data_IF_631805848864
#
_entry.id   IF_631805848864
#
_cell.length_a   1.000
_cell.length_b   1.000
_cell.length_c   1.000
_cell.angle_alpha   90.00
_cell.angle_beta   90.00
_cell.angle_gamma   90.00
#
_symmetry.space_group_name_H-M   'P 1'
#
loop_
_entity.id
_entity.type
_entity.pdbx_description
1 polymer ?
#
# COMPACT_ATOMS: atom_id res chain seq x y z
N UNK A 1 -26.34 -12.51 -12.29
CA UNK A 1 -25.18 -12.68 -12.98
C UNK A 1 -25.76 -13.67 -14.25
N UNK A 2 -25.20 -13.85 -15.17
CA UNK A 2 -25.42 -14.70 -16.69
C UNK A 2 -24.52 -15.39 -17.10
N UNK A 3 -25.09 -16.60 -16.94
CA UNK A 3 -24.16 -17.91 -17.26
C UNK A 3 -24.49 -18.65 -18.91
N UNK A 4 -25.74 -18.36 -19.28
CA UNK A 4 -25.81 -18.61 -20.55
C UNK A 4 -25.24 -17.90 -21.49
N UNK A 5 -23.85 -17.37 -21.82
CA UNK A 5 -23.10 -16.46 -22.70
C UNK A 5 -21.60 -16.92 -22.42
N UNK A 6 -21.90 -16.77 -21.33
CA UNK A 6 -20.49 -16.80 -20.41
C UNK A 6 -20.27 -16.27 -19.36
N UNK A 7 -19.17 -15.80 -18.11
CA UNK A 7 -19.49 -15.74 -16.59
C UNK A 7 -19.53 -14.60 -16.52
N UNK A 8 -20.69 -13.60 -16.81
CA UNK A 8 -21.07 -12.08 -16.57
C UNK A 8 -21.59 -11.32 -14.93
N UNK A 9 -20.85 -10.91 -14.54
CA UNK A 9 -21.38 -10.55 -13.09
C UNK A 9 -21.26 -8.85 -13.57
N UNK A 10 -22.81 -8.23 -13.38
CA UNK A 10 -23.36 -7.10 -13.13
C UNK A 10 -21.90 -6.73 -12.16
N UNK A 11 -22.16 -5.16 -12.32
CA UNK A 11 -21.49 -4.08 -11.40
C UNK A 11 -22.14 -3.77 -10.48
N UNK A 12 -21.71 -4.29 -8.72
CA UNK A 12 -22.33 -4.51 -8.07
C UNK A 12 -22.25 -3.71 -6.28
N UNK A 13 -22.89 -3.28 -5.95
CA UNK A 13 -22.65 -2.01 -4.74
C UNK A 13 -23.20 -2.61 -3.38
N UNK A 14 -22.26 -3.25 -2.41
CA UNK A 14 -23.19 -3.54 -1.30
C UNK A 14 -22.79 -2.71 -0.24
N UNK A 15 -23.90 -2.49 0.26
CA UNK A 15 -23.61 -1.18 2.06
C UNK A 15 -23.84 -2.39 2.89
N UNK A 16 -22.81 -2.16 3.99
CA UNK A 16 -22.80 -2.93 5.11
C UNK A 16 -22.79 -2.31 6.35
N UNK A 17 -23.13 -2.24 7.44
CA UNK A 17 -23.00 -1.93 8.81
C UNK A 17 -21.97 -2.18 9.55
N UNK A 18 -21.47 -3.93 9.31
CA UNK A 18 -20.73 -4.26 10.15
C UNK A 18 -19.17 -4.95 9.23
N UNK A 19 -18.36 -3.78 10.42
CA UNK A 19 -17.17 -3.26 9.80
C UNK A 19 -16.30 -4.91 9.43
N UNK A 20 -16.54 -5.88 9.78
CA UNK A 20 -15.85 -7.07 9.90
C UNK A 20 -16.30 -8.11 8.66
N UNK A 21 -17.35 -7.64 8.23
CA UNK A 21 -18.20 -8.54 6.89
C UNK A 21 -16.99 -8.58 5.98
N UNK A 22 -17.34 -10.11 5.43
CA UNK A 22 -16.48 -10.52 4.24
C UNK A 22 -15.52 -9.77 3.17
N UNK A 23 -16.49 -9.47 2.65
CA UNK A 23 -16.47 -8.41 1.39
C UNK A 23 -15.68 -7.35 1.51
N UNK A 24 -15.15 -6.92 2.97
CA UNK A 24 -14.43 -5.98 3.53
C UNK A 24 -13.38 -6.49 3.53
N UNK A 25 -13.09 -8.09 4.25
CA UNK A 25 -11.83 -8.59 4.83
C UNK A 25 -11.32 -9.14 3.07
N UNK A 26 -12.05 -10.31 2.78
CA UNK A 26 -11.50 -11.01 1.48
C UNK A 26 -11.26 -9.89 -0.03
N UNK A 27 -10.58 -10.17 -0.72
CA UNK A 27 -10.66 -10.05 -2.15
C UNK A 27 -11.28 -10.88 -2.79
N UNK A 28 -12.41 -10.91 -3.42
CA UNK A 28 -13.03 -11.61 -4.43
C UNK A 28 -12.87 -11.25 -5.55
N UNK A 29 -12.26 -10.73 -6.16
CA UNK A 29 -11.84 -10.00 -8.03
C UNK A 29 -12.30 -9.94 -8.53
N UNK A 30 -13.74 -9.39 -8.43
CA UNK A 30 -14.99 -9.41 -9.11
C UNK A 30 -15.85 -7.72 -8.87
N UNK A 31 -16.45 -7.68 -9.98
CA UNK A 31 -16.74 -6.14 -10.47
C UNK A 31 -17.50 -5.50 -8.94
N UNK A 32 -17.35 -6.02 -7.79
CA UNK A 32 -17.65 -5.61 -6.33
C UNK A 32 -17.36 -4.62 -5.50
N UNK A 33 -17.92 -3.69 -4.91
CA UNK A 33 -17.96 -2.45 -4.51
C UNK A 33 -18.49 -2.74 -3.29
N UNK A 34 -17.83 -2.76 -1.85
CA UNK A 34 -18.25 -2.70 -0.90
C UNK A 34 -18.28 -1.26 -0.25
N UNK A 35 -19.50 -0.41 0.70
CA UNK A 35 -19.57 0.49 0.88
C UNK A 35 -19.51 0.40 2.26
N UNK A 36 -18.88 0.93 3.52
CA UNK A 36 -19.40 0.96 5.24
C UNK A 36 -19.57 2.34 5.33
N UNK A 37 -20.35 2.83 5.84
CA UNK A 37 -20.90 4.18 6.26
C UNK A 37 -20.57 4.06 7.91
N UNK A 38 -20.11 5.58 8.32
CA UNK A 38 -19.84 5.47 8.95
C UNK A 38 -19.89 7.39 9.87
N UNK A 39 -20.12 7.76 11.17
CA UNK A 39 -20.79 8.87 11.60
C UNK A 39 -19.42 9.77 11.48
N UNK A 40 -19.26 10.78 10.90
CA UNK A 40 -17.87 12.13 11.37
C UNK A 40 -17.46 11.85 12.45
N UNK A 41 -18.15 11.98 13.34
CA UNK A 41 -17.05 11.50 14.56
C UNK A 41 -16.39 10.69 14.93
N UNK A 42 -16.79 9.69 14.59
CA UNK A 42 -15.63 8.25 14.23
C UNK A 42 -14.67 7.94 13.58
N UNK A 43 -14.36 9.07 13.03
CA UNK A 43 -13.30 9.41 11.91
C UNK A 43 -11.94 9.20 12.31
N UNK A 44 -11.53 8.79 13.46
CA UNK A 44 -10.25 8.08 13.56
C UNK A 44 -10.07 6.65 14.13
N UNK A 45 -11.30 6.09 14.67
CA UNK A 45 -11.85 4.62 15.13
C UNK A 45 -11.69 3.88 13.34
N UNK A 46 -12.43 4.83 12.58
CA UNK A 46 -12.52 4.44 11.17
C UNK A 46 -11.20 4.27 10.50
N UNK A 47 -10.13 5.18 10.58
CA UNK A 47 -9.31 5.27 10.16
C UNK A 47 -8.33 3.67 10.77
N UNK A 48 -7.89 3.62 11.65
CA UNK A 48 -7.63 2.27 12.34
C UNK A 48 -8.55 1.18 12.02
N UNK A 49 -9.82 0.97 11.69
CA UNK A 49 -10.36 -0.18 11.06
C UNK A 49 -10.07 -0.04 9.68
N UNK A 50 -9.86 0.81 9.09
CA UNK A 50 -9.23 0.77 7.13
C UNK A 50 -7.58 -0.09 7.28
N UNK A 51 -7.02 0.49 8.46
CA UNK A 51 -5.84 -0.22 8.82
C UNK A 51 -5.78 -1.71 8.94
N UNK A 52 -6.72 -1.71 10.05
CA UNK A 52 -6.89 -3.16 10.37
C UNK A 52 -7.48 -4.42 9.55
N UNK A 53 -8.38 -3.98 8.98
CA UNK A 53 -9.84 -4.63 8.26
C UNK A 53 -9.44 -6.00 7.25
N UNK A 54 -8.12 -5.64 6.65
CA UNK A 54 -7.74 -6.72 5.69
C UNK A 54 -6.14 -6.64 5.51
N UNK A 55 -5.57 -7.81 5.37
CA UNK A 55 -3.87 -7.90 5.13
C UNK A 55 -3.46 -7.36 3.88
N UNK A 56 -3.98 -7.13 3.31
CA UNK A 56 -3.47 -5.97 2.04
C UNK A 56 -3.57 -4.75 1.99
N UNK A 57 -2.36 -4.36 1.22
CA UNK A 57 -1.60 -2.58 1.42
C UNK A 57 -1.60 -2.61 -0.51
N UNK A 58 -2.45 -3.08 -1.19
CA UNK A 58 -1.82 -2.41 -2.54
C UNK A 58 -2.11 -1.20 -2.70
N UNK A 59 -3.56 -0.75 -3.08
CA UNK A 59 -3.75 0.75 -3.34
C UNK A 59 -4.27 1.52 -2.40
N UNK A 60 -4.31 2.46 -2.11
CA UNK A 60 -5.78 3.69 -1.28
C UNK A 60 -5.93 4.60 -1.68
N UNK A 61 -6.75 5.51 -1.40
CA UNK A 61 -7.12 6.78 -1.84
C UNK A 61 -7.87 7.53 -1.11
N UNK A 62 -7.22 8.62 -0.72
CA UNK A 62 -8.57 9.87 -0.16
C UNK A 62 -9.10 10.78 -0.39
N UNK A 63 -10.27 10.96 -0.21
CA UNK A 63 -11.00 12.06 -1.11
C UNK A 63 -11.53 12.88 -0.03
N UNK A 64 -10.65 14.21 -0.28
CA UNK A 64 -10.95 15.20 0.89
C UNK A 64 -10.66 16.85 0.69
N UNK A 65 -11.48 18.12 1.00
CA UNK A 65 -11.14 19.10 0.69
C UNK A 65 -10.81 19.78 1.70
N UNK A 66 -10.60 18.70 3.10
CA UNK A 66 -10.32 19.50 4.08
C UNK A 66 -8.77 18.50 4.45
N UNK A 67 -7.98 19.70 4.18
CA UNK A 67 -6.39 19.14 4.15
C UNK A 67 -5.61 18.30 5.55
N UNK A 68 -6.60 19.00 6.82
CA UNK A 68 -6.34 18.39 7.91
C UNK A 68 -6.39 17.03 8.11
N UNK A 69 -7.72 16.79 7.49
CA UNK A 69 -8.01 15.50 7.69
C UNK A 69 -7.47 14.44 6.20
N UNK A 70 -6.68 14.99 5.13
CA UNK A 70 -5.68 14.50 4.60
C UNK A 70 -4.67 13.91 5.52
N UNK A 71 -3.95 14.82 6.27
CA UNK A 71 -2.67 14.74 6.73
C UNK A 71 -2.67 14.08 7.66
N UNK A 72 -4.28 13.87 8.25
CA UNK A 72 -4.30 12.57 9.74
C UNK A 72 -4.19 11.30 8.69
N UNK A 73 -5.17 11.25 8.32
CA UNK A 73 -5.08 9.99 6.59
C UNK A 73 -3.55 9.66 6.47
N UNK A 74 -3.21 10.16 6.33
CA UNK A 74 -2.04 10.35 5.66
C UNK A 74 -0.97 9.43 6.99
N UNK A 75 -1.08 9.94 7.77
CA UNK A 75 0.14 9.66 9.15
C UNK A 75 -0.69 8.30 9.46
N UNK A 76 -1.97 8.06 9.94
CA UNK A 76 -2.12 6.53 10.36
C UNK A 76 -2.40 6.04 9.54
N UNK A 77 -2.78 5.58 8.05
CA UNK A 77 -2.48 4.96 6.69
C UNK A 77 -1.52 4.53 5.95
N UNK A 78 -0.18 4.87 6.58
CA UNK A 78 1.45 4.92 6.00
C UNK A 78 1.44 3.82 6.12
N UNK A 79 1.08 3.06 6.57
CA UNK A 79 1.36 1.37 5.92
C UNK A 79 0.29 0.77 5.55
N UNK A 80 -0.71 1.11 4.75
CA UNK A 80 -2.54 0.43 4.59
C UNK A 80 -2.09 0.35 3.20
N UNK A 81 -1.23 0.88 2.39
CA UNK A 81 -1.10 1.21 1.31
C UNK A 81 0.36 1.24 0.33
N UNK A 82 0.74 0.58 -0.07
CA UNK A 82 1.70 0.92 -1.05
C UNK A 82 1.41 1.80 -2.30
N UNK A 83 0.58 1.83 -2.47
CA UNK A 83 0.44 3.41 -3.61
C UNK A 83 -0.88 3.91 -3.45
N UNK A 84 -0.51 5.45 -2.83
CA UNK A 84 -1.66 5.85 -1.86
C UNK A 84 -2.16 7.31 -2.65
N UNK A 85 -3.38 7.69 -3.15
CA UNK A 85 -3.67 8.85 -3.79
C UNK A 85 -4.60 9.63 -3.41
N UNK A 86 -4.49 11.46 -3.62
CA UNK A 86 -5.44 11.66 -2.79
C UNK A 86 -6.01 12.66 -3.75
N UNK A 87 -7.53 12.37 -3.57
CA UNK A 87 -7.86 13.29 -4.84
C UNK A 87 -8.17 12.99 -5.84
N UNK A 88 -7.92 11.57 -6.39
CA UNK A 88 -7.35 10.98 -7.68
C UNK A 88 -7.59 9.54 -8.03
N UNK A 89 -7.45 9.26 -8.95
CA UNK A 89 -8.03 7.71 -9.35
C UNK A 89 -7.24 6.81 -8.28
N UNK A 90 -7.85 6.25 -7.87
CA UNK A 90 -7.50 5.55 -6.28
C UNK A 90 -6.65 3.64 -7.19
N UNK A 91 -6.49 3.48 -8.19
CA UNK A 91 -5.62 2.44 -8.69
C UNK A 91 -5.40 2.64 -10.01
N UNK A 92 -4.08 1.59 -10.60
CA UNK A 92 -3.67 2.17 -11.78
C UNK A 92 -2.59 2.93 -12.01
N UNK A 93 -1.57 2.29 -11.41
CA UNK A 93 -0.01 3.18 -11.71
C UNK A 93 -0.06 3.48 -12.78
N UNK A 94 -0.02 4.93 -13.71
CA UNK A 94 0.91 5.03 -14.45
C UNK A 94 2.49 4.96 -15.35
N UNK A 95 2.51 4.08 -15.73
CA UNK A 95 4.11 4.02 -15.83
C UNK A 95 4.37 5.74 -16.29
N UNK A 96 5.90 5.60 -15.50
CA UNK A 96 6.10 7.00 -15.51
C UNK A 96 5.78 8.26 -15.30
N UNK A 97 4.73 8.22 -14.56
CA UNK A 97 4.17 9.22 -13.50
C UNK A 97 4.43 8.33 -11.79
N UNK A 98 3.74 7.55 -11.86
CA UNK A 98 4.24 6.46 -10.27
C UNK A 98 5.12 5.24 -10.18
N UNK A 99 5.46 4.63 -9.57
CA UNK A 99 6.09 3.28 -9.63
C UNK A 99 4.90 2.53 -8.87
N UNK A 100 4.74 1.07 -8.95
CA UNK A 100 3.58 0.24 -8.57
C UNK A 100 3.72 -0.92 -7.29
N UNK A 101 3.44 -0.90 -6.47
CA UNK A 101 3.84 -2.16 -5.39
C UNK A 101 2.95 -2.33 -4.05
N UNK A 102 2.90 -2.54 -3.73
CA UNK A 102 1.71 -3.24 -2.83
C UNK A 102 2.49 -3.76 -0.95
N UNK A 103 2.56 -3.34 -0.10
CA UNK A 103 3.40 -4.01 1.17
C UNK A 103 1.83 -4.67 1.62
N UNK A 104 2.28 -5.31 3.07
CA UNK A 104 2.01 -6.94 3.33
C UNK A 104 1.47 -7.94 2.80
N UNK A 105 0.11 -7.98 2.99
CA UNK A 105 0.20 -9.44 2.12
C UNK A 105 0.05 -9.20 0.92
N UNK A 106 0.20 -7.77 0.10
CA UNK A 106 -0.07 -7.77 -1.44
C UNK A 106 1.20 -7.49 -2.28
N UNK A 107 2.39 -7.92 -1.57
CA UNK A 107 3.33 -8.19 -1.83
C UNK A 107 4.96 -7.63 -1.64
N UNK A 108 6.13 -7.07 -2.20
CA UNK A 108 7.24 -6.95 -1.43
C UNK A 108 7.47 -5.20 -1.60
N UNK A 109 6.62 -4.69 -2.33
CA UNK A 109 6.64 -3.24 -2.47
C UNK A 109 7.82 -2.74 -3.33
N UNK A 110 8.58 -3.75 -4.37
CA UNK A 110 9.44 -3.60 -4.78
C UNK A 110 9.63 -1.89 -6.16
N UNK A 111 8.41 -1.62 -5.72
CA UNK A 111 8.07 -0.12 -7.23
C UNK A 111 8.49 -0.76 -8.34
N UNK A 112 8.01 -1.27 -9.09
CA UNK A 112 7.66 -1.65 -10.32
C UNK A 112 7.97 -0.63 -11.17
N UNK A 113 8.30 -0.09 -12.57
CA UNK A 113 8.79 1.06 -12.73
C UNK A 113 9.52 2.03 -12.21
N UNK A 114 10.15 1.51 -11.29
CA UNK A 114 11.12 2.62 -10.76
C UNK A 114 12.40 2.02 -10.51
N UNK A 115 13.94 2.85 -10.54
CA UNK A 115 15.31 1.82 -10.45
C UNK A 115 15.49 1.32 -9.11
N UNK A 116 13.99 1.18 -7.86
CA UNK A 116 14.70 0.55 -6.82
C UNK A 116 14.07 -0.99 -7.25
N UNK A 117 13.20 -0.67 -8.17
CA UNK A 117 12.69 -2.67 -8.79
C UNK A 117 14.01 -3.25 -9.12
N UNK A 118 14.97 -2.65 -9.62
CA UNK A 118 16.47 -2.98 -10.21
C UNK A 118 16.91 -3.74 -9.09
N UNK A 119 16.99 -3.11 -8.42
CA UNK A 119 18.03 -4.01 -6.44
C UNK A 119 17.76 -5.23 -6.67
N UNK A 120 16.51 -5.55 -6.82
CA UNK A 120 16.18 -7.28 -6.52
C UNK A 120 16.90 -8.23 -7.75
N UNK A 121 17.30 -7.61 -9.05
CA UNK A 121 17.82 -8.46 -9.81
C UNK A 121 19.51 -8.41 -10.12
N UNK A 122 19.71 -7.39 -8.65
CA UNK A 122 21.30 -7.05 -9.14
C UNK A 122 22.39 -7.56 -7.55
N UNK A 123 23.07 -8.15 -7.64
CA UNK A 123 23.94 -8.41 -6.16
C UNK A 123 24.87 -7.69 -6.15
N UNK A 124 24.71 -6.72 -4.83
CA UNK A 124 25.74 -5.93 -4.63
C UNK A 124 26.86 -5.93 -3.94
N UNK A 125 28.40 -5.77 -4.45
CA UNK A 125 29.64 -5.81 -4.07
C UNK A 125 30.19 -4.92 -3.59
N UNK A 126 30.49 -4.93 -2.47
CA UNK A 126 31.92 -4.02 -2.29
C UNK A 126 33.28 -4.50 -2.02
N UNK A 127 34.02 -3.56 -2.16
CA UNK A 127 35.47 -3.90 -2.57
C UNK A 127 36.34 -2.86 -1.48
N UNK A 128 36.46 -2.89 -0.26
CA UNK A 128 37.78 -2.30 0.35
C UNK A 128 38.97 -2.70 0.54
N UNK A 129 39.72 -1.90 -0.29
CA UNK A 129 41.65 -2.10 -0.61
C UNK A 129 42.29 -0.87 0.21
N UNK A 130 43.48 -1.40 0.77
CA UNK A 130 44.20 -0.85 1.77
C UNK A 130 45.40 -0.90 1.27
N UNK A 131 45.90 0.26 0.67
CA UNK A 131 47.33 0.50 0.06
C UNK A 131 48.50 0.15 1.20
N UNK A 132 48.17 0.42 2.26
CA UNK A 132 49.43 0.88 3.35
C UNK A 132 48.86 -0.43 4.35
N UNK A 133 49.39 -1.57 4.94
CA UNK A 133 48.38 -2.24 5.76
C UNK A 133 48.47 -1.73 7.18
N UNK A 134 47.64 -2.06 7.84
CA UNK A 134 47.71 -1.58 9.58
C UNK A 134 48.64 -2.33 9.84
N UNK A 135 49.49 -1.67 10.63
CA UNK A 135 50.67 -2.18 11.56
C UNK A 135 49.86 -1.97 12.73
N UNK A 136 48.58 -1.37 13.74
CA UNK A 136 48.06 -1.48 14.60
C UNK A 136 46.66 -1.78 14.79
N UNK A 137 46.61 -2.92 15.42
CA UNK A 137 44.96 -3.75 14.92
C UNK A 137 44.20 -2.62 16.22
N UNK A 138 44.83 -1.86 17.29
CA UNK A 138 43.87 -0.72 17.79
C UNK A 138 42.94 -0.38 16.63
N UNK A 139 41.70 0.18 17.50
CA UNK A 139 40.79 1.31 17.13
C UNK A 139 41.47 2.90 17.07
N UNK A 140 41.48 3.91 16.87
CA UNK A 140 41.81 5.19 16.76
C UNK A 140 41.40 5.52 18.04
N UNK A 141 40.22 5.23 18.90
CA UNK A 141 39.42 5.98 19.55
C UNK A 141 39.42 4.72 20.92
N UNK A 142 40.30 4.07 20.63
CA UNK A 142 41.31 3.16 22.06
C UNK A 142 42.42 3.60 22.18
N UNK A 143 42.95 4.92 22.01
CA UNK A 143 44.02 5.80 22.41
C UNK A 143 45.51 5.11 22.07
#
# INVERSE_FOLDING_TARGET
>A
YDDSKGWFIEPTIVETNDPKHRMLCEELFGPVITIHPYEDSAWRETLTLVDTTSPYALTGAIFSRDRGAVREAMSMLRQSAGNLYINDKPTGAVVGQQPFGGARGSGTNDKAGSKLNLTRWVSARNIKETFSSPLDWRYPFLG
#
